data_IF_269201143022
#
_entry.id   IF_269201143022
#
_cell.length_a   1.000
_cell.length_b   1.000
_cell.length_c   1.000
_cell.angle_alpha   90.00
_cell.angle_beta   90.00
_cell.angle_gamma   90.00
#
_symmetry.space_group_name_H-M   'P 1'
#
loop_
_entity.id
_entity.type
_entity.pdbx_description
1 polymer ?
#
# COMPACT_ATOMS: atom_id res chain seq x y z
N UNK A 1 -18.00 -9.54 13.86
CA UNK A 1 -17.65 -8.53 12.91
C UNK A 1 -16.16 -7.95 13.14
N UNK A 2 -15.80 -8.26 14.19
CA UNK A 2 -14.68 -7.24 14.66
C UNK A 2 -13.34 -8.34 14.27
N UNK A 3 -12.99 -9.74 13.95
CA UNK A 3 -12.40 -10.30 12.96
C UNK A 3 -12.16 -9.85 12.55
N UNK A 4 -13.58 -10.02 11.11
CA UNK A 4 -13.12 -9.32 10.00
C UNK A 4 -12.58 -8.15 9.56
N UNK A 5 -12.92 -7.29 10.33
CA UNK A 5 -12.25 -6.09 10.69
C UNK A 5 -10.13 -6.41 11.09
N UNK A 6 -10.22 -6.71 11.56
CA UNK A 6 -8.78 -7.43 12.09
C UNK A 6 -8.06 -7.56 11.03
N UNK A 7 -8.64 -8.80 10.59
CA UNK A 7 -8.07 -9.53 9.31
C UNK A 7 -8.17 -8.46 8.28
N UNK A 8 -9.02 -7.87 7.47
CA UNK A 8 -8.72 -6.78 6.97
C UNK A 8 -7.55 -6.08 6.48
N UNK A 9 -8.04 -5.27 8.39
CA UNK A 9 -6.94 -4.24 8.22
C UNK A 9 -5.05 -5.15 8.37
N UNK A 10 -5.13 -6.06 8.94
CA UNK A 10 -4.05 -6.87 8.49
C UNK A 10 -3.90 -7.06 7.28
N UNK A 11 -3.77 -7.89 6.70
CA UNK A 11 -3.78 -8.31 5.31
C UNK A 11 -4.08 -7.10 4.52
N UNK A 12 -5.12 -6.49 4.32
CA UNK A 12 -4.95 -5.09 3.36
C UNK A 12 -4.33 -4.30 3.73
N UNK A 13 -4.02 -4.16 4.97
CA UNK A 13 -3.13 -3.07 5.24
C UNK A 13 -1.58 -3.33 4.65
N UNK A 14 -1.33 -4.23 4.48
CA UNK A 14 0.12 -5.27 4.30
C UNK A 14 0.24 -5.34 2.43
N UNK A 15 -0.61 -5.85 1.69
CA UNK A 15 -1.08 -5.77 0.59
C UNK A 15 -1.08 -4.22 0.10
N UNK A 16 -1.44 -3.23 0.86
CA UNK A 16 -1.58 -2.01 0.15
C UNK A 16 -0.16 -1.33 0.37
N UNK A 17 0.32 -1.32 1.28
CA UNK A 17 1.51 -1.30 1.70
C UNK A 17 2.85 -1.75 1.56
N UNK A 18 2.67 -3.28 0.84
CA UNK A 18 3.59 -3.38 -0.08
C UNK A 18 3.63 -3.03 -1.84
N UNK A 19 2.61 -2.99 -2.28
CA UNK A 19 1.73 -2.33 -3.53
C UNK A 19 2.67 -0.58 -3.51
N UNK A 20 2.17 -0.20 -2.39
CA UNK A 20 3.00 1.21 -2.38
C UNK A 20 4.54 1.65 -2.22
N UNK A 21 5.30 0.44 -1.43
CA UNK A 21 6.61 0.15 -1.52
C UNK A 21 7.08 0.10 -2.63
N UNK A 22 6.60 -0.67 -3.40
CA UNK A 22 6.88 -0.57 -5.31
C UNK A 22 6.92 0.60 -6.23
N UNK A 23 5.39 1.37 -6.00
CA UNK A 23 5.56 2.72 -6.34
C UNK A 23 6.52 3.42 -5.99
N UNK A 24 6.90 3.74 -4.46
CA UNK A 24 8.09 4.58 -4.23
C UNK A 24 8.81 3.80 -4.33
N UNK A 25 9.69 2.97 -5.04
CA UNK A 25 10.67 2.19 -5.02
C UNK A 25 11.06 2.70 -6.80
N UNK A 26 9.55 3.30 -7.24
CA UNK A 26 10.10 2.95 -8.95
C UNK A 26 10.09 4.67 -9.28
N UNK A 27 9.23 5.66 -8.24
CA UNK A 27 9.25 6.97 -8.88
C UNK A 27 10.18 7.72 -7.53
N UNK A 28 11.18 7.26 -6.65
CA UNK A 28 12.09 8.14 -6.08
C UNK A 28 13.07 8.49 -7.16
N UNK A 29 13.54 9.91 -6.79
CA UNK A 29 14.50 10.29 -7.93
C UNK A 29 15.80 9.68 -7.06
N UNK A 30 16.05 8.57 -6.46
CA UNK A 30 17.33 8.70 -6.12
C UNK A 30 18.27 7.75 -7.18
N UNK A 31 19.93 8.55 -7.43
CA UNK A 31 20.40 7.92 -8.52
C UNK A 31 20.89 6.34 -7.97
N UNK A 32 20.72 5.74 -6.75
CA UNK A 32 21.24 4.38 -6.41
C UNK A 32 19.89 3.86 -6.05
N UNK A 33 19.59 2.72 -6.64
CA UNK A 33 18.28 2.21 -6.27
C UNK A 33 18.15 1.27 -4.83
N UNK A 34 19.37 1.49 -4.13
CA UNK A 34 19.67 0.65 -3.00
C UNK A 34 18.73 2.24 -1.86
N UNK A 35 19.28 2.88 -1.94
CA UNK A 35 18.84 4.37 -1.08
C UNK A 35 16.87 4.50 -1.15
N UNK A 36 16.61 4.49 -2.37
CA UNK A 36 15.27 4.18 -2.51
C UNK A 36 14.68 3.14 -2.08
N UNK A 37 15.01 1.90 -2.42
CA UNK A 37 14.41 0.90 -1.39
C UNK A 37 14.58 1.05 -0.06
N UNK A 38 15.35 1.74 0.64
CA UNK A 38 15.44 1.61 2.29
C UNK A 38 14.93 2.45 2.56
N UNK A 39 14.37 4.10 1.59
CA UNK A 39 13.31 5.04 1.88
C UNK A 39 11.91 4.05 2.21
N UNK A 40 11.69 3.89 0.53
CA UNK A 40 10.32 3.19 0.54
C UNK A 40 10.27 1.86 2.01
N UNK A 41 10.95 1.03 1.82
CA UNK A 41 10.43 0.69 3.26
C UNK A 41 10.54 0.93 4.29
N UNK A 42 11.03 2.08 4.44
CA UNK A 42 11.03 2.77 5.98
C UNK A 42 9.66 3.27 5.80
N UNK A 43 8.91 3.40 5.05
CA UNK A 43 7.48 4.51 4.69
C UNK A 43 6.45 3.26 4.66
N UNK A 44 6.96 2.25 4.33
CA UNK A 44 5.93 1.01 4.26
C UNK A 44 5.10 1.11 5.36
N UNK A 45 6.05 0.62 6.74
CA UNK A 45 5.32 1.09 8.17
C UNK A 45 4.22 2.01 8.47
N UNK A 46 4.80 3.13 8.43
CA UNK A 46 3.79 4.12 7.88
C UNK A 46 2.60 4.43 7.53
N UNK A 47 2.66 3.52 6.73
CA UNK A 47 1.42 3.24 5.53
C UNK A 47 0.52 2.13 5.92
N UNK A 48 1.50 1.05 6.65
CA UNK A 48 0.51 0.26 7.19
C UNK A 48 -0.48 0.47 8.41
N UNK A 49 0.39 1.30 8.99
CA UNK A 49 -0.39 1.67 10.63
C UNK A 49 -1.32 2.79 10.23
N UNK A 50 -1.16 3.15 9.35
CA UNK A 50 -1.99 4.86 8.88
C UNK A 50 -3.33 3.77 8.53
N UNK A 51 -3.17 2.94 7.82
CA UNK A 51 -4.32 2.43 7.18
C UNK A 51 -4.94 1.01 8.15
N UNK A 52 -4.37 0.96 9.29
CA UNK A 52 -5.00 0.38 10.55
C UNK A 52 -6.31 1.21 11.46
N UNK A 53 -4.96 2.42 11.57
CA UNK A 53 -5.87 3.39 12.69
C UNK A 53 -7.14 3.58 11.64
N UNK A 54 -6.88 3.44 10.49
CA UNK A 54 -7.93 4.21 9.63
C UNK A 54 -9.36 3.22 9.49
N UNK A 55 -9.00 1.99 9.43
CA UNK A 55 -9.84 0.69 9.72
C UNK A 55 -10.85 1.02 11.31
N UNK A 56 -9.97 1.65 11.77
CA UNK A 56 -10.86 1.52 13.29
C UNK A 56 -11.22 3.02 13.36
N UNK A 57 -11.46 3.91 12.69
CA UNK A 57 -11.93 5.56 12.44
C UNK A 57 -13.12 5.24 12.38
N UNK A 58 -14.30 4.72 12.47
CA UNK A 58 -15.54 4.76 12.37
C UNK A 58 -16.12 4.28 11.23
N UNK A 59 -15.28 3.82 10.15
CA UNK A 59 -15.77 3.38 8.78
C UNK A 59 -16.63 2.55 8.44
N UNK A 60 -17.63 2.22 7.48
CA UNK A 60 -18.17 1.00 7.81
C UNK A 60 -17.22 0.01 6.82
N UNK A 61 -17.17 -1.44 7.40
CA UNK A 61 -16.41 -2.80 6.82
C UNK A 61 -16.57 -2.84 5.21
N UNK A 62 -17.83 -2.35 4.80
CA UNK A 62 -17.98 -2.36 3.24
C UNK A 62 -17.55 -2.00 2.45
N UNK A 63 -17.27 -0.36 3.54
CA UNK A 63 -16.87 0.93 2.28
C UNK A 63 -15.04 0.37 2.64
N UNK A 64 -14.50 0.35 3.36
CA UNK A 64 -13.03 -0.33 3.87
C UNK A 64 -12.63 -1.06 2.73
N UNK A 65 -13.84 -2.03 2.17
CA UNK A 65 -13.16 -2.99 1.33
C UNK A 65 -12.90 -2.72 0.28
N UNK A 66 -14.60 -1.82 0.00
CA UNK A 66 -14.22 -1.17 -1.61
C UNK A 66 -13.20 -0.22 -1.56
N UNK A 67 -12.63 0.68 -0.54
CA UNK A 67 -11.59 1.57 -0.86
C UNK A 67 -10.37 0.60 -0.80
N UNK A 68 -10.07 -0.22 -0.45
CA UNK A 68 -9.07 -0.99 -0.52
C UNK A 68 -8.95 -1.80 -1.95
N UNK A 69 -9.95 -2.27 -2.38
CA UNK A 69 -10.15 -2.95 -3.55
C UNK A 69 -9.83 -1.68 -4.68
N UNK A 70 -10.21 -0.50 -4.75
CA UNK A 70 -10.11 0.12 -5.31
C UNK A 70 -8.65 0.86 -5.39
N UNK A 71 -7.94 1.35 -4.43
CA UNK A 71 -6.47 2.02 -4.18
C UNK A 71 -5.67 0.80 -4.95
N UNK A 72 -5.96 0.02 -4.56
CA UNK A 72 -4.67 -1.85 -4.48
C UNK A 72 -4.92 -2.01 -6.49
N UNK A 73 -5.98 -1.62 -6.82
CA UNK A 73 -6.18 -1.68 -8.46
C UNK A 73 -5.60 -1.06 -9.47
N UNK A 74 -5.44 0.38 -8.57
CA UNK A 74 -4.56 1.41 -9.09
C UNK A 74 -3.45 1.16 -9.33
N UNK A 75 -3.00 1.48 -7.99
CA UNK A 75 -1.42 0.96 -7.29
C UNK A 75 -0.92 -0.78 -8.48
N UNK A 76 -1.65 -1.82 -8.59
CA UNK A 76 -0.97 -2.65 -9.58
C UNK A 76 -1.10 -1.85 -10.77
N UNK A 77 -1.78 -1.52 -11.30
CA UNK A 77 -1.90 -0.98 -12.94
C UNK A 77 -0.60 0.53 -12.85
N UNK A 78 -0.35 1.15 -12.22
CA UNK A 78 0.60 1.98 -12.04
C UNK A 78 2.00 1.28 -12.01
N UNK A 79 1.94 0.64 -11.00
CA UNK A 79 3.29 -0.34 -10.94
C UNK A 79 3.20 -1.57 -11.80
N UNK A 80 2.67 -2.21 -12.60
CA UNK A 80 2.83 -2.54 -14.06
C UNK A 80 3.45 -1.60 -15.12
N UNK A 81 2.84 -0.62 -14.75
CA UNK A 81 2.76 0.53 -15.99
C UNK A 81 4.47 0.93 -16.27
N UNK A 82 4.45 0.91 -14.57
CA UNK A 82 6.14 1.53 -14.98
C UNK A 82 6.75 0.77 -14.80
N UNK A 83 6.92 -1.05 -14.85
CA UNK A 83 7.68 -1.87 -15.15
C UNK A 83 8.09 -1.89 -16.66
N UNK A 84 6.86 -2.13 -17.10
CA UNK A 84 6.83 -2.16 -18.63
C UNK A 84 8.01 -0.95 -19.27
N UNK A 85 7.76 0.65 -18.68
CA UNK A 85 8.81 1.54 -19.02
C UNK A 85 10.17 1.22 -18.66
N UNK A 86 10.33 0.34 -17.82
CA UNK A 86 11.35 0.53 -17.31
C UNK A 86 12.27 -0.90 -17.64
N UNK A 87 11.86 -1.94 -18.29
CA UNK A 87 12.22 -3.13 -18.81
C UNK A 87 12.46 -3.18 -20.20
#
# INVERSE_FOLDING_TARGET
MKIIRLITAILGGYLLSSLLTISLTLVLPFSNKAESVVLASMLSFTFWLLFILYSYSSISIKKLLIQLAVVSILLFLINSYFLEIKA
#
